data_IF_016587973401
#
_entry.id   IF_016587973401
#
_cell.length_a   1.000
_cell.length_b   1.000
_cell.length_c   1.000
_cell.angle_alpha   90.00
_cell.angle_beta   90.00
_cell.angle_gamma   90.00
#
_symmetry.space_group_name_H-M   'P 1'
#
loop_
_entity.id
_entity.type
_entity.pdbx_description
1 polymer ?
#
# COMPACT_ATOMS: atom_id res chain seq x y z
N UNK A 1 -2.06 -13.90 9.88
CA UNK A 1 -0.95 -14.94 9.21
C UNK A 1 0.38 -13.84 9.40
N UNK A 2 0.49 -13.29 8.55
CA UNK A 2 1.70 -12.07 8.41
C UNK A 2 1.88 -11.68 9.49
N UNK A 3 0.73 -10.22 10.46
CA UNK A 3 0.40 -9.80 11.95
C UNK A 3 0.82 -10.78 12.81
N UNK A 4 0.45 -12.16 13.09
CA UNK A 4 1.00 -13.14 13.75
C UNK A 4 2.21 -13.30 14.17
N UNK A 5 2.60 -13.58 12.78
CA UNK A 5 4.58 -13.78 12.47
C UNK A 5 5.25 -12.41 12.69
N UNK A 6 4.99 -11.26 12.58
CA UNK A 6 5.26 -9.65 12.31
C UNK A 6 6.10 -9.60 11.59
N UNK A 7 5.49 -9.59 9.80
CA UNK A 7 6.39 -10.32 8.70
C UNK A 7 5.54 -9.36 7.89
N UNK A 8 6.38 -8.45 7.38
CA UNK A 8 5.52 -7.06 6.25
C UNK A 8 5.94 -7.76 5.04
N UNK A 9 4.58 -7.95 4.05
CA UNK A 9 4.21 -8.89 3.04
C UNK A 9 5.02 -7.72 1.47
N UNK A 10 5.38 -6.67 1.91
CA UNK A 10 5.70 -5.75 0.55
C UNK A 10 6.15 -4.11 1.48
N UNK A 11 7.02 -3.72 1.21
CA UNK A 11 7.07 -2.58 1.21
C UNK A 11 7.93 -1.62 0.01
N UNK A 12 7.39 -0.39 -0.18
CA UNK A 12 8.34 0.62 -1.08
C UNK A 12 8.45 1.61 -0.41
N UNK A 13 9.84 2.23 -0.82
CA UNK A 13 10.89 3.27 -0.22
C UNK A 13 10.16 4.58 -0.90
N UNK A 14 9.64 5.78 -0.41
CA UNK A 14 9.62 6.72 -0.99
C UNK A 14 10.95 7.38 -1.25
N UNK A 15 10.75 8.18 -2.55
CA UNK A 15 11.62 9.20 -2.72
C UNK A 15 12.26 10.16 -1.80
N UNK A 16 13.22 11.08 -2.02
CA UNK A 16 14.03 11.82 -0.46
C UNK A 16 12.74 12.90 -0.36
N UNK A 17 11.69 13.17 -1.76
CA UNK A 17 11.16 15.01 -1.43
C UNK A 17 9.86 14.51 -1.58
N UNK A 18 9.78 12.68 -1.40
CA UNK A 18 7.81 12.57 -1.86
C UNK A 18 7.52 11.91 -0.99
N UNK A 19 5.70 11.68 -0.94
CA UNK A 19 5.09 10.64 -0.45
C UNK A 19 4.90 9.33 -0.41
N UNK A 20 3.98 9.26 0.34
CA UNK A 20 3.35 7.88 0.44
C UNK A 20 2.49 7.63 -0.30
N UNK A 21 1.47 8.33 -1.06
CA UNK A 21 0.86 8.92 -2.21
C UNK A 21 1.50 8.16 -3.40
N UNK A 22 2.37 8.53 -3.59
CA UNK A 22 3.52 8.22 -5.17
C UNK A 22 3.86 6.40 -5.25
N UNK A 23 3.71 6.40 -3.51
CA UNK A 23 4.33 5.05 -3.04
C UNK A 23 3.34 3.75 -3.60
N UNK A 24 2.28 4.28 -2.61
CA UNK A 24 0.96 3.13 -2.46
C UNK A 24 0.23 2.55 -4.02
N UNK A 25 0.31 3.01 -4.62
CA UNK A 25 0.10 2.60 -6.27
C UNK A 25 1.05 1.16 -6.53
N UNK A 26 2.53 1.41 -6.29
CA UNK A 26 3.21 0.76 -6.81
C UNK A 26 3.31 -0.60 -5.77
N UNK A 27 3.49 -0.31 -4.61
CA UNK A 27 3.04 -1.43 -3.39
C UNK A 27 1.96 -2.33 -3.69
N UNK A 28 0.25 -1.92 -4.06
CA UNK A 28 -0.57 -2.77 -4.16
C UNK A 28 -0.34 -3.61 -5.75
N UNK A 29 0.30 -2.78 -6.63
CA UNK A 29 0.49 -3.56 -8.23
C UNK A 29 1.90 -5.31 -7.56
N UNK A 30 2.42 -4.95 -6.35
CA UNK A 30 3.42 -5.72 -6.47
C UNK A 30 2.99 -6.52 -5.19
N UNK A 31 1.52 -6.53 -5.34
CA UNK A 31 0.69 -7.82 -4.07
C UNK A 31 -0.18 -8.45 -5.05
N UNK A 32 -0.23 -9.95 -4.84
CA UNK A 32 -1.43 -10.47 -5.24
C UNK A 32 -2.16 -10.51 -3.71
N UNK A 33 -3.35 -9.24 -4.27
CA UNK A 33 -4.39 -8.56 -3.08
C UNK A 33 -5.69 -8.88 -3.58
N UNK A 34 -5.92 -9.38 -4.91
CA UNK A 34 -7.46 -9.14 -6.17
C UNK A 34 -8.28 -9.80 -5.27
N UNK A 35 -9.33 -8.98 -4.75
CA UNK A 35 -10.74 -9.39 -4.17
C UNK A 35 -9.87 -9.22 -2.89
N UNK A 36 -9.53 -8.89 -1.95
CA UNK A 36 -8.98 -8.85 -0.80
C UNK A 36 -9.70 -7.05 -0.75
N UNK A 37 -10.60 -7.40 1.04
CA UNK A 37 -10.36 -5.41 1.43
C UNK A 37 -9.46 -4.90 1.73
N UNK A 38 -9.15 -3.64 1.51
CA UNK A 38 -7.88 -3.11 1.96
C UNK A 38 -8.28 -1.71 2.37
N UNK A 39 -7.67 -1.99 4.05
CA UNK A 39 -7.99 -0.74 4.71
C UNK A 39 -6.45 -0.20 4.58
N UNK A 40 -6.61 1.24 4.56
CA UNK A 40 -5.87 2.34 4.51
C UNK A 40 -5.96 3.45 5.15
N UNK A 41 -4.52 4.35 5.67
CA UNK A 41 -4.62 5.84 5.65
C UNK A 41 -5.67 6.63 5.07
N UNK A 42 -6.23 7.64 5.54
CA UNK A 42 -7.22 8.35 4.45
C UNK A 42 -6.73 9.46 3.92
N UNK A 43 -5.05 9.73 3.80
CA UNK A 43 -4.51 10.10 3.11
C UNK A 43 -4.14 9.48 1.56
N UNK A 44 -4.35 8.10 1.75
CA UNK A 44 -4.12 7.26 0.78
C UNK A 44 -5.26 7.22 0.06
N UNK A 45 -7.17 7.25 0.49
CA UNK A 45 -7.85 7.33 0.06
C UNK A 45 -8.53 7.84 -1.42
N UNK A 46 -7.41 8.62 -2.20
CA UNK A 46 -7.40 9.26 -3.38
C UNK A 46 -8.22 8.25 -4.77
N UNK A 47 -8.89 9.27 -5.18
CA UNK A 47 -10.08 8.58 -6.44
C UNK A 47 -9.21 7.82 -7.14
N UNK A 48 -7.50 8.21 -7.18
CA UNK A 48 -6.80 7.79 -8.32
C UNK A 48 -5.98 6.31 -7.84
N UNK A 49 -6.16 6.46 -6.13
CA UNK A 49 -5.65 4.66 -5.50
C UNK A 49 -7.03 3.93 -5.15
N UNK A 50 -7.77 4.26 -4.55
CA UNK A 50 -9.21 3.91 -4.10
C UNK A 50 -10.44 3.84 -5.15
N UNK A 51 -10.32 3.54 -6.17
CA UNK A 51 -10.86 3.47 -7.32
C UNK A 51 -11.95 2.27 -7.03
#
# INVERSE_FOLDING_TARGET
WASTNLISLGQVATEEKSNEITAIPKLLEMLDIKGAIVSIDAMGCQKAIAR
#
